data_IF_477299109043
#
_entry.id   IF_477299109043
#
_cell.length_a   1.000
_cell.length_b   1.000
_cell.length_c   1.000
_cell.angle_alpha   90.00
_cell.angle_beta   90.00
_cell.angle_gamma   90.00
#
_symmetry.space_group_name_H-M   'P 1'
#
loop_
_entity.id
_entity.type
_entity.pdbx_description
1 polymer ?
#
# COMPACT_ATOMS: atom_id res chain seq x y z
N UNK A 1 2.55 2.47 12.56
CA UNK A 1 2.42 1.63 13.06
C UNK A 1 1.30 0.73 12.73
N UNK A 2 1.27 -0.18 12.46
CA UNK A 2 0.79 -1.54 12.19
C UNK A 2 -0.94 -0.90 11.77
N UNK A 3 -1.02 -0.77 12.76
CA UNK A 3 -2.95 -0.10 12.90
C UNK A 3 -2.96 0.87 11.13
N UNK A 4 -1.72 1.66 11.21
CA UNK A 4 -2.04 2.57 10.26
C UNK A 4 -1.40 2.25 8.89
N UNK A 5 -0.41 1.05 8.56
CA UNK A 5 -0.48 0.75 7.67
C UNK A 5 -1.52 -0.58 6.66
N UNK A 6 -2.14 -1.12 7.87
CA UNK A 6 -3.76 -1.92 7.87
C UNK A 6 -4.64 -0.62 7.11
N UNK A 7 -4.74 0.38 7.57
CA UNK A 7 -5.65 1.41 6.90
C UNK A 7 -4.94 2.05 5.77
N UNK A 8 -3.83 2.21 5.55
CA UNK A 8 -3.44 2.52 3.77
C UNK A 8 -3.49 1.07 2.89
N UNK A 9 -3.63 -0.10 3.50
CA UNK A 9 -3.96 -1.52 3.01
C UNK A 9 -5.28 -0.88 2.17
N UNK A 10 -6.04 -1.26 3.37
CA UNK A 10 -7.82 -1.22 2.97
C UNK A 10 -8.28 0.13 2.15
N UNK A 11 -7.74 1.62 2.17
CA UNK A 11 -7.49 2.59 1.17
C UNK A 11 -7.01 1.95 0.07
N UNK A 12 -6.30 1.18 -0.01
CA UNK A 12 -5.81 1.02 -1.32
C UNK A 12 -6.88 -0.02 -2.16
N UNK A 13 -7.20 -1.04 -1.44
CA UNK A 13 -8.18 -2.18 -2.39
C UNK A 13 -9.76 -1.13 -2.21
N UNK A 14 -9.88 0.02 -1.59
CA UNK A 14 -11.46 -0.24 -1.56
C UNK A 14 -11.78 1.25 -2.51
N UNK A 15 -10.39 1.79 -2.79
CA UNK A 15 -10.09 2.66 -3.78
C UNK A 15 -10.21 1.89 -5.33
N UNK A 16 -9.58 0.59 -5.85
CA UNK A 16 -9.33 -0.11 -6.10
C UNK A 16 -10.55 -0.56 -6.74
N UNK A 17 -11.82 -0.91 -5.64
CA UNK A 17 -13.09 -1.61 -5.95
C UNK A 17 -14.19 -0.46 -6.63
N UNK A 18 -13.43 0.76 -5.92
CA UNK A 18 -14.49 1.16 -6.82
C UNK A 18 -14.38 2.46 -7.71
N UNK A 19 -13.01 2.00 -8.04
CA UNK A 19 -12.43 2.73 -9.31
C UNK A 19 -13.31 1.44 -10.80
N UNK A 20 -13.64 -0.13 -10.50
CA UNK A 20 -13.58 -1.21 -11.12
C UNK A 20 -12.36 -1.54 -11.47
N UNK A 21 -11.47 -1.50 -10.94
CA UNK A 21 -9.89 -2.31 -11.25
C UNK A 21 -9.76 -3.81 -11.24
N UNK A 22 -9.76 -4.48 -11.74
CA UNK A 22 -9.54 -5.85 -11.87
C UNK A 22 -8.42 -6.32 -10.66
N UNK A 23 -7.35 -5.67 -10.61
CA UNK A 23 -6.63 -5.81 -9.46
C UNK A 23 -6.14 -4.90 -8.36
N UNK A 24 -6.13 -4.70 -6.86
CA UNK A 24 -5.10 -3.68 -6.29
C UNK A 24 -3.78 -4.56 -5.74
N UNK A 25 -2.79 -3.35 -6.31
CA UNK A 25 -1.46 -3.01 -6.56
C UNK A 25 -1.16 -2.84 -5.05
N UNK A 26 -0.84 -3.60 -4.05
CA UNK A 26 -0.37 -3.30 -2.78
C UNK A 26 1.37 -3.27 -2.45
N UNK A 27 2.22 -2.24 -2.01
CA UNK A 27 3.48 -2.87 -1.77
C UNK A 27 4.28 -3.42 -0.74
N UNK A 28 4.80 -4.50 -0.60
CA UNK A 28 5.06 -5.47 0.41
C UNK A 28 5.06 -4.87 1.98
N UNK A 29 5.52 -3.60 2.15
CA UNK A 29 5.94 -2.67 3.21
C UNK A 29 4.91 -2.73 4.25
N UNK A 30 3.77 -2.40 3.53
CA UNK A 30 2.69 -2.62 4.44
C UNK A 30 1.69 -3.84 4.89
N UNK A 31 2.66 -4.45 4.85
CA UNK A 31 2.91 -5.80 5.56
C UNK A 31 3.59 -6.48 6.81
N UNK A 32 2.97 -7.18 7.62
CA UNK A 32 3.76 -6.77 8.94
C UNK A 32 5.15 -7.97 8.78
N UNK A 33 6.21 -7.97 9.21
CA UNK A 33 7.45 -8.74 8.76
C UNK A 33 6.96 -10.81 9.29
N UNK A 34 6.46 -10.97 10.01
CA UNK A 34 5.66 -12.38 9.91
C UNK A 34 5.48 -13.15 8.43
N UNK A 35 4.71 -12.07 7.89
CA UNK A 35 4.87 -12.07 6.42
C UNK A 35 5.79 -11.97 5.89
N UNK A 36 6.65 -11.57 6.14
CA UNK A 36 7.76 -11.64 5.50
C UNK A 36 9.24 -12.20 5.15
N UNK A 37 9.20 -13.11 6.58
CA UNK A 37 9.83 -13.96 6.84
C UNK A 37 9.19 -15.84 6.25
N UNK A 38 7.79 -15.89 5.61
CA UNK A 38 7.20 -16.67 5.66
C UNK A 38 7.93 -17.03 3.67
N UNK A 39 7.17 -18.27 3.14
CA UNK A 39 7.64 -18.74 1.77
C UNK A 39 7.13 -17.42 1.05
N UNK A 40 8.43 -17.60 -0.87
CA UNK A 40 8.38 -16.39 -1.35
C UNK A 40 7.24 -15.34 -1.73
N UNK A 41 7.16 -14.23 -2.04
CA UNK A 41 6.00 -13.06 -2.94
C UNK A 41 5.44 -13.51 -3.38
N UNK A 42 5.19 -15.05 -4.04
CA UNK A 42 3.82 -16.11 -4.65
C UNK A 42 2.68 -16.53 -3.22
N UNK A 43 3.03 -16.69 -2.39
CA UNK A 43 2.49 -16.69 -1.53
C UNK A 43 1.10 -15.80 -1.19
N UNK A 44 2.18 -14.48 -0.85
CA UNK A 44 1.18 -13.54 -0.61
C UNK A 44 0.24 -13.15 -1.85
N UNK A 45 0.64 -13.48 -2.82
CA UNK A 45 -0.55 -13.10 -4.36
C UNK A 45 -0.67 -14.78 -4.09
N UNK A 46 -1.04 -14.89 -2.99
CA UNK A 46 -2.42 -16.49 -3.06
C UNK A 46 -3.73 -16.19 -3.13
N UNK A 47 -4.39 -16.84 -3.63
CA UNK A 47 -5.91 -16.59 -4.18
C UNK A 47 -6.95 -16.62 -2.69
N UNK A 48 -5.99 -17.08 -1.69
CA UNK A 48 -6.58 -16.60 -0.32
C UNK A 48 -7.04 -15.51 0.27
N UNK A 49 -5.40 -14.35 -0.39
CA UNK A 49 -5.96 -13.23 0.55
C UNK A 49 -7.24 -12.45 -0.97
N UNK A 50 -6.69 -12.98 -2.62
CA UNK A 50 -7.77 -12.03 -3.09
C UNK A 50 -9.44 -12.72 -2.78
N UNK A 51 -9.43 -13.85 -2.69
CA UNK A 51 -10.89 -14.37 -2.04
C UNK A 51 -11.19 -13.53 -0.95
N UNK A 52 -10.37 -13.57 -0.09
CA UNK A 52 -10.86 -12.96 1.57
C UNK A 52 -11.15 -11.12 1.14
N UNK A 53 -10.69 -10.57 -0.24
CA UNK A 53 -11.03 -8.96 -0.33
C UNK A 53 -12.02 -9.01 -1.75
N UNK A 54 -11.86 -10.18 -1.91
CA UNK A 54 -12.80 -10.24 -3.39
C UNK A 54 -12.49 -9.63 -4.51
N UNK A 55 -10.95 -9.13 -4.28
CA UNK A 55 -10.52 -8.45 -5.80
C UNK A 55 -9.04 -8.99 -5.49
N UNK A 56 -8.80 -9.40 -6.89
CA UNK A 56 -7.26 -9.73 -7.20
C UNK A 56 -6.19 -8.95 -6.57
N UNK A 57 -5.55 -9.76 -6.09
CA UNK A 57 -4.40 -8.63 -4.66
C UNK A 57 -3.12 -9.10 -5.67
N UNK A 58 -2.31 -8.01 -6.11
CA UNK A 58 -0.90 -7.86 -6.37
C UNK A 58 0.25 -7.29 -5.58
N UNK A 59 0.68 -8.45 -4.55
CA UNK A 59 1.52 -8.00 -4.19
C UNK A 59 3.07 -7.62 -4.62
N UNK A 60 3.76 -6.44 -4.81
CA UNK A 60 4.86 -6.02 -5.06
C UNK A 60 5.93 -5.98 -4.28
N UNK A 61 6.99 -6.03 -4.81
CA UNK A 61 8.28 -5.88 -3.91
C UNK A 61 8.53 -4.37 -4.17
N UNK A 62 8.95 -3.78 -3.03
CA UNK A 62 9.21 -2.07 -3.42
C UNK A 62 9.71 -1.56 -4.57
N UNK A 63 8.78 -1.24 -5.13
CA UNK A 63 9.44 -0.46 -6.56
C UNK A 63 9.93 0.54 -6.94
N UNK A 64 11.04 0.59 -7.12
CA UNK A 64 12.14 2.11 -6.94
C UNK A 64 10.53 3.04 -7.05
N UNK A 65 11.02 3.45 -5.98
CA UNK A 65 10.19 5.43 -5.88
C UNK A 65 10.72 6.24 -6.91
N UNK A 66 9.97 6.38 -8.38
CA UNK A 66 10.57 7.45 -8.71
C UNK A 66 10.74 8.86 -8.34
N UNK A 67 11.56 8.97 -7.74
CA UNK A 67 12.27 10.51 -6.85
C UNK A 67 12.38 11.32 -7.76
N UNK A 68 12.38 10.99 -8.99
CA UNK A 68 12.31 12.07 -10.02
C UNK A 68 10.69 12.79 -9.78
N UNK A 69 9.97 12.24 -9.87
CA UNK A 69 8.71 12.71 -9.67
C UNK A 69 8.50 13.47 -8.73
N UNK A 70 8.68 13.23 -7.75
CA UNK A 70 8.79 14.33 -6.15
C UNK A 70 9.79 15.09 -6.60
N UNK A 71 10.83 15.05 -7.31
CA UNK A 71 12.01 16.40 -7.38
C UNK A 71 11.13 17.61 -8.31
N UNK A 72 10.32 16.90 -9.62
CA UNK A 72 9.80 17.83 -10.51
C UNK A 72 8.25 18.47 -9.73
N UNK A 73 8.07 18.11 -8.97
CA UNK A 73 6.62 18.61 -8.29
C UNK A 73 6.61 20.20 -7.80
N UNK A 74 5.81 21.10 -7.81
CA UNK A 74 5.45 22.31 -7.09
C UNK A 74 6.04 21.71 -5.50
N UNK A 75 6.72 22.56 -4.99
CA UNK A 75 7.10 22.55 -3.25
C UNK A 75 5.45 22.84 -3.19
N UNK A 76 4.51 21.76 -2.09
CA UNK A 76 3.43 22.10 -1.75
C UNK A 76 4.08 22.96 -0.22
N UNK A 77 3.80 24.34 -0.58
CA UNK A 77 4.17 25.44 0.81
C UNK A 77 2.97 25.39 1.42
N UNK A 78 3.58 24.18 2.16
CA UNK A 78 2.37 23.86 3.28
C UNK A 78 3.51 24.43 4.91
N UNK A 79 2.67 26.08 4.60
CA UNK A 79 2.91 26.63 5.91
C UNK A 79 1.56 26.76 7.35
N UNK A 80 1.29 25.27 7.43
CA UNK A 80 1.07 24.70 8.34
C UNK A 80 1.57 24.60 9.50
N UNK A 81 1.69 25.72 10.93
CA UNK A 81 1.96 25.41 11.56
C UNK A 81 2.18 23.35 12.04
N UNK A 82 2.93 22.63 12.05
CA UNK A 82 2.78 22.14 12.92
C UNK A 82 2.24 21.67 14.41
N UNK A 83 1.08 21.76 14.64
CA UNK A 83 0.19 21.67 15.77
C UNK A 83 0.52 19.73 16.24
N UNK A 84 1.19 19.78 17.24
CA UNK A 84 1.43 18.50 17.92
C UNK A 84 0.20 18.91 18.83
N UNK A 85 -0.48 18.18 18.94
CA UNK A 85 -1.79 18.06 19.84
C UNK A 85 -1.49 16.55 20.24
N UNK A 86 -0.58 17.20 21.41
CA UNK A 86 -0.21 16.12 22.83
C UNK A 86 -1.44 16.12 23.94
#
# INVERSE_FOLDING_TARGET
>A
SISKQTEIREEIIDRAKHNKQDQAIIPDYYFPPVLHAGPSLDTFNSEAMSRYYGIDLKITAPGFFDYSRAFNFKPLNINAKICNNV
#
